data_IF_040168393213
#
_entry.id   IF_040168393213
#
_cell.length_a   1.000
_cell.length_b   1.000
_cell.length_c   1.000
_cell.angle_alpha   90.00
_cell.angle_beta   90.00
_cell.angle_gamma   90.00
#
_symmetry.space_group_name_H-M   'P 1'
#
loop_
_entity.id
_entity.type
_entity.pdbx_description
1 polymer ?
#
# COMPACT_ATOMS: atom_id res chain seq x y z
N UNK A 1 2.10 -10.15 32.08
CA UNK A 1 2.24 -9.57 30.52
C UNK A 1 1.64 -8.48 29.88
N UNK A 2 1.85 -7.47 29.29
CA UNK A 2 1.53 -6.01 28.49
C UNK A 2 1.65 -7.05 27.00
N UNK A 3 0.72 -6.86 26.63
CA UNK A 3 0.02 -6.56 25.17
C UNK A 3 0.08 -5.09 24.51
N UNK A 4 0.76 -5.06 23.89
CA UNK A 4 0.99 -3.81 23.10
C UNK A 4 0.42 -3.69 21.87
N UNK A 5 -0.44 -2.64 21.20
CA UNK A 5 -0.60 -2.65 19.82
C UNK A 5 -0.20 -1.99 19.55
N UNK A 6 0.27 -2.26 17.98
CA UNK A 6 0.71 -0.85 17.50
C UNK A 6 0.23 -0.65 15.92
N UNK A 7 -0.55 0.69 15.17
CA UNK A 7 -1.15 0.31 14.18
C UNK A 7 0.13 0.82 13.33
N UNK A 8 -0.31 -0.18 12.19
CA UNK A 8 1.15 -0.13 11.46
C UNK A 8 1.34 1.07 10.48
N UNK A 9 0.35 1.99 10.15
CA UNK A 9 0.42 3.19 9.74
C UNK A 9 0.65 4.10 10.46
N UNK A 10 1.62 3.87 11.62
CA UNK A 10 2.65 4.35 12.54
C UNK A 10 4.30 4.51 12.31
N UNK A 11 4.51 3.42 11.18
CA UNK A 11 5.72 3.38 11.17
C UNK A 11 5.78 4.51 9.90
N UNK A 12 7.10 4.70 9.49
CA UNK A 12 7.46 5.56 8.01
C UNK A 12 7.55 4.55 6.65
N UNK A 13 8.81 3.16 7.14
CA UNK A 13 8.45 1.65 6.53
C UNK A 13 8.68 0.71 7.82
N UNK A 14 7.38 0.11 7.29
CA UNK A 14 7.64 -1.23 7.98
C UNK A 14 6.99 -2.61 7.20
N UNK A 15 8.36 -3.39 7.10
CA UNK A 15 8.60 -4.83 6.57
C UNK A 15 8.07 -6.07 7.16
N UNK A 16 7.32 -6.69 6.70
CA UNK A 16 7.71 -8.65 7.27
C UNK A 16 8.81 -9.25 7.02
N UNK A 17 9.30 -8.72 5.48
CA UNK A 17 10.57 -9.46 5.15
C UNK A 17 11.75 -8.86 5.36
N UNK A 18 12.62 -8.93 5.09
CA UNK A 18 14.08 -8.72 4.73
C UNK A 18 13.76 -7.06 3.73
N UNK A 19 14.32 -5.75 4.86
CA UNK A 19 13.81 -4.59 4.27
C UNK A 19 15.40 -4.12 3.70
N UNK A 20 15.05 -4.00 1.95
CA UNK A 20 16.67 -3.64 0.97
C UNK A 20 15.90 -1.71 0.62
N UNK A 21 17.33 -0.88 1.04
CA UNK A 21 17.48 0.18 0.89
C UNK A 21 18.69 0.89 0.27
N UNK A 22 18.39 0.68 -1.14
CA UNK A 22 19.34 1.14 -2.10
C UNK A 22 19.21 2.12 -3.29
N UNK A 23 19.12 3.66 -2.30
CA UNK A 23 18.54 4.49 -2.98
C UNK A 23 19.67 4.98 -3.65
N UNK A 24 19.24 5.58 -5.07
CA UNK A 24 19.99 6.32 -6.30
C UNK A 24 20.34 7.76 -6.08
N UNK A 25 19.65 8.38 -5.03
CA UNK A 25 19.86 9.83 -4.56
C UNK A 25 19.67 10.23 -3.16
N UNK A 26 20.13 11.08 -2.31
CA UNK A 26 20.18 11.33 -1.20
C UNK A 26 18.62 11.50 -0.57
N UNK A 27 18.27 10.82 -0.11
CA UNK A 27 16.90 10.82 1.05
C UNK A 27 17.88 10.63 2.74
N UNK A 28 15.87 11.53 2.69
CA UNK A 28 15.72 11.28 3.95
C UNK A 28 14.17 11.15 4.59
N UNK A 29 14.62 9.67 5.39
CA UNK A 29 13.75 8.66 5.64
C UNK A 29 12.86 9.35 6.79
N UNK A 30 11.84 9.56 7.21
CA UNK A 30 10.82 10.25 8.27
C UNK A 30 10.05 8.99 8.87
N UNK A 31 10.04 9.37 9.86
CA UNK A 31 9.18 8.48 10.55
C UNK A 31 10.09 7.02 11.10
N UNK A 32 9.71 5.96 11.32
CA UNK A 32 10.39 5.09 12.21
C UNK A 32 10.38 4.31 11.22
N UNK A 33 11.15 3.22 11.33
CA UNK A 33 11.44 1.78 10.46
C UNK A 33 11.93 0.63 11.23
N UNK A 34 10.76 -0.64 10.62
CA UNK A 34 11.32 -1.59 11.27
C UNK A 34 11.40 -2.86 10.04
N UNK A 35 11.71 -3.85 10.39
CA UNK A 35 11.59 -5.29 9.60
C UNK A 35 11.50 -6.15 10.48
N UNK A 36 10.55 -7.01 10.67
CA UNK A 36 10.32 -8.74 11.09
C UNK A 36 11.77 -9.36 10.12
N UNK A 37 12.65 -8.93 9.12
CA UNK A 37 13.73 -9.93 9.07
C UNK A 37 14.99 -8.99 9.37
N UNK A 38 16.08 -9.15 8.43
CA UNK A 38 16.81 -7.99 8.63
C UNK A 38 16.57 -6.62 7.39
N UNK A 39 17.20 -5.28 7.84
CA UNK A 39 17.56 -4.12 6.95
C UNK A 39 18.86 -3.87 6.69
N UNK A 40 18.72 -4.05 5.44
CA UNK A 40 19.99 -3.81 4.52
C UNK A 40 20.16 -2.72 3.79
N UNK A 41 21.12 -1.77 3.91
CA UNK A 41 21.35 -0.29 3.81
C UNK A 41 22.47 -0.08 2.78
N UNK A 42 22.71 -0.11 1.47
CA UNK A 42 23.54 0.19 0.39
C UNK A 42 23.13 1.05 -0.60
N UNK A 43 23.12 2.24 -0.40
CA UNK A 43 22.92 3.62 -0.77
C UNK A 43 24.19 3.77 -1.98
N UNK A 44 23.57 4.30 -3.50
CA UNK A 44 24.67 4.21 -4.57
C UNK A 44 24.83 5.60 -4.58
N UNK A 45 25.83 5.72 -4.30
CA UNK A 45 27.44 7.05 -4.49
C UNK A 45 26.23 8.33 -3.29
N UNK A 46 25.78 7.75 -2.76
CA UNK A 46 24.56 9.09 -2.15
C UNK A 46 24.18 8.94 -0.34
N UNK A 47 23.88 9.75 0.12
CA UNK A 47 23.62 9.95 1.54
C UNK A 47 22.60 9.71 1.76
N UNK A 48 21.65 8.37 2.57
CA UNK A 48 20.75 8.37 2.84
C UNK A 48 20.79 8.71 4.57
N UNK A 49 19.59 8.99 5.08
CA UNK A 49 19.17 9.72 7.04
C UNK A 49 18.64 9.33 7.01
N UNK A 50 18.17 8.01 8.14
CA UNK A 50 16.90 7.50 9.10
C UNK A 50 16.72 9.30 10.04
N UNK A 51 15.85 9.50 9.93
CA UNK A 51 15.23 10.73 11.21
C UNK A 51 14.80 10.26 12.06
N UNK A 52 15.02 8.92 12.65
CA UNK A 52 13.86 8.17 13.45
C UNK A 52 15.05 6.87 13.92
N UNK A 53 13.90 6.01 14.74
CA UNK A 53 14.69 4.56 15.60
C UNK A 53 14.19 3.78 14.10
N UNK A 54 15.08 2.71 13.61
CA UNK A 54 15.17 1.90 13.13
C UNK A 54 15.30 0.36 14.09
N UNK A 55 14.79 -0.52 13.44
CA UNK A 55 14.70 -1.53 14.18
C UNK A 55 14.69 -3.02 13.23
N UNK A 56 15.14 -4.04 13.46
CA UNK A 56 15.78 -5.30 12.71
C UNK A 56 15.49 -6.66 13.99
N UNK A 57 14.33 -7.40 13.22
CA UNK A 57 14.09 -8.70 14.62
C UNK A 57 15.27 -9.31 14.05
N UNK A 58 16.28 -9.47 12.80
CA UNK A 58 17.72 -9.82 11.99
C UNK A 58 18.38 -8.58 12.38
N UNK A 59 18.87 -7.75 11.82
CA UNK A 59 20.86 -7.57 11.96
C UNK A 59 19.87 -6.02 11.19
N UNK A 60 20.54 -5.44 11.68
CA UNK A 60 20.58 -4.00 10.58
C UNK A 60 22.45 -3.59 10.29
N UNK A 61 22.33 -4.27 8.58
CA UNK A 61 23.17 -4.36 8.16
C UNK A 61 24.03 -3.24 6.70
N UNK A 62 25.09 -2.43 6.87
CA UNK A 62 25.04 -1.78 6.33
C UNK A 62 26.36 -2.39 4.72
N UNK A 63 25.77 -3.01 4.68
CA UNK A 63 26.07 -3.62 3.01
C UNK A 63 24.67 -4.18 1.92
N UNK A 64 24.54 -4.47 0.75
CA UNK A 64 23.94 -4.95 0.03
C UNK A 64 23.54 -6.45 0.42
N UNK A 65 22.44 -6.69 0.28
CA UNK A 65 21.70 -7.70 0.62
C UNK A 65 22.24 -9.00 -0.34
N UNK A 66 22.29 -9.96 0.46
CA UNK A 66 23.25 -11.47 -0.42
C UNK A 66 22.47 -11.65 -1.40
N UNK A 67 21.04 -11.73 -1.62
CA UNK A 67 20.38 -11.89 -2.59
C UNK A 67 20.18 -11.02 -3.94
N UNK A 68 20.94 -9.56 -3.69
CA UNK A 68 20.86 -8.88 -4.93
C UNK A 68 22.09 -8.89 -5.67
N UNK A 69 22.00 -9.33 -6.99
CA UNK A 69 23.08 -9.37 -7.61
C UNK A 69 23.50 -7.96 -8.42
N UNK A 70 22.93 -7.46 -7.97
CA UNK A 70 23.34 -5.24 -8.63
C UNK A 70 24.32 -5.24 -7.54
N UNK A 71 25.65 -4.67 -8.33
CA UNK A 71 26.98 -4.42 -7.84
C UNK A 71 26.14 -2.86 -7.52
N UNK A 72 26.28 -2.29 -6.14
CA UNK A 72 26.44 -0.93 -5.97
C UNK A 72 27.70 -0.28 -5.64
N UNK A 73 27.83 0.83 -5.63
CA UNK A 73 29.32 1.56 -5.10
C UNK A 73 29.44 2.25 -3.56
N UNK A 74 28.43 1.96 -3.18
CA UNK A 74 28.06 1.92 -1.76
C UNK A 74 27.98 3.48 -1.72
N UNK A 75 28.12 3.45 -0.43
CA UNK A 75 27.30 5.25 -0.02
C UNK A 75 27.05 5.67 1.52
N UNK A 76 26.86 6.54 2.12
CA UNK A 76 27.01 7.08 3.59
C UNK A 76 25.27 6.46 4.06
N UNK A 77 25.45 5.71 5.01
CA UNK A 77 23.93 5.91 6.21
C UNK A 77 23.98 6.35 7.16
N UNK A 78 23.39 7.19 7.88
CA UNK A 78 22.96 8.11 8.88
C UNK A 78 21.99 7.35 9.44
N UNK A 79 22.34 7.30 10.78
CA UNK A 79 21.19 7.80 11.75
C UNK A 79 20.96 8.42 12.72
N UNK A 80 19.91 8.98 12.81
CA UNK A 80 19.71 10.52 14.39
C UNK A 80 18.78 9.88 15.13
N UNK A 81 18.35 8.61 15.26
CA UNK A 81 17.43 8.06 16.41
C UNK A 81 18.20 6.80 16.62
N UNK A 82 17.89 6.18 17.31
CA UNK A 82 18.52 4.47 17.46
C UNK A 82 18.01 3.60 16.74
N UNK A 83 19.24 2.64 16.41
CA UNK A 83 19.35 1.19 15.67
C UNK A 83 19.44 0.68 16.78
N UNK A 84 18.35 -0.83 16.28
CA UNK A 84 18.14 -1.83 17.35
C UNK A 84 18.17 -2.95 16.15
N UNK A 85 19.26 -4.38 16.31
CA UNK A 85 18.88 -5.21 15.78
C UNK A 85 18.68 -6.37 16.82
N UNK A 86 17.94 -7.64 16.29
CA UNK A 86 17.64 -8.64 17.69
C UNK A 86 16.89 -8.25 18.31
N UNK A 87 15.85 -7.62 17.84
CA UNK A 87 14.56 -6.89 18.70
C UNK A 87 13.16 -8.33 18.34
N UNK A 88 12.31 -8.17 19.13
CA UNK A 88 11.07 -9.19 18.88
C UNK A 88 10.54 -8.85 17.52
N UNK A 89 10.06 -9.45 16.41
CA UNK A 89 9.23 -9.56 15.07
C UNK A 89 7.27 -8.66 16.06
N UNK A 90 7.16 -8.22 15.02
CA UNK A 90 5.95 -7.52 15.26
C UNK A 90 4.79 -8.05 14.30
N UNK A 91 3.85 -8.65 14.92
CA UNK A 91 3.05 -10.19 14.10
C UNK A 91 1.88 -9.66 13.88
N UNK A 92 0.85 -9.54 13.22
CA UNK A 92 -0.53 -9.58 13.10
C UNK A 92 -1.41 -10.62 13.94
N UNK A 93 -2.39 -10.43 14.59
CA UNK A 93 -2.94 -11.55 15.35
C UNK A 93 -3.31 -12.52 14.19
N UNK A 94 -3.35 -12.67 13.39
CA UNK A 94 -3.82 -13.82 12.41
C UNK A 94 -3.49 -15.14 12.75
N UNK A 95 -2.68 -15.16 13.37
CA UNK A 95 -2.83 -16.63 14.02
C UNK A 95 -1.48 -16.71 14.43
N UNK A 96 -0.88 -17.75 14.74
CA UNK A 96 0.27 -18.30 15.04
C UNK A 96 1.31 -17.93 13.49
N UNK A 97 1.20 -18.75 12.55
CA UNK A 97 1.39 -17.70 11.47
C UNK A 97 1.46 -16.36 10.69
N UNK A 98 2.88 -15.80 10.73
CA UNK A 98 2.70 -14.78 10.12
C UNK A 98 3.86 -14.90 8.59
N UNK A 99 3.74 -15.61 8.48
CA UNK A 99 5.19 -15.81 7.01
C UNK A 99 3.88 -15.20 6.11
N UNK A 100 4.45 -14.93 5.29
CA UNK A 100 4.54 -13.76 3.53
C UNK A 100 3.10 -14.31 3.29
N UNK A 101 3.46 -15.48 2.97
CA UNK A 101 2.06 -16.24 2.20
C UNK A 101 0.83 -16.06 3.22
N UNK A 102 0.50 -16.20 4.47
CA UNK A 102 0.03 -16.21 5.39
C UNK A 102 -0.32 -14.94 5.75
N UNK A 103 0.69 -13.84 5.49
CA UNK A 103 0.37 -12.32 5.76
C UNK A 103 -0.67 -11.59 4.21
N UNK A 104 -0.65 -12.49 3.26
CA UNK A 104 -0.85 -12.48 1.75
C UNK A 104 -2.64 -12.24 1.92
N UNK A 105 -2.82 -13.54 2.58
CA UNK A 105 -4.33 -13.88 2.91
C UNK A 105 -5.04 -12.70 3.72
N UNK A 106 -4.65 -11.41 3.95
CA UNK A 106 -5.42 -10.65 4.80
C UNK A 106 -6.26 -9.53 3.36
N UNK A 107 -5.22 -9.47 2.53
CA UNK A 107 -5.73 -8.94 0.91
C UNK A 107 -6.85 -10.00 0.41
N UNK A 108 -6.93 -10.88 0.70
CA UNK A 108 -7.75 -12.20 -0.49
C UNK A 108 -9.02 -12.24 0.19
N UNK A 109 -10.15 -12.43 -0.70
CA UNK A 109 -11.46 -13.08 -0.49
C UNK A 109 -11.41 -14.26 0.26
N UNK A 110 -12.02 -14.46 1.30
CA UNK A 110 -12.22 -15.04 2.31
C UNK A 110 -12.61 -16.30 1.83
N UNK A 111 -12.42 -17.82 1.79
CA UNK A 111 -12.66 -19.25 1.27
C UNK A 111 -14.05 -19.20 2.26
N UNK A 112 -15.59 -19.94 1.26
CA UNK A 112 -16.38 -19.98 2.15
C UNK A 112 -16.56 -20.82 3.66
N UNK A 113 -15.63 -21.03 4.02
CA UNK A 113 -15.18 -21.88 5.34
C UNK A 113 -14.62 -21.49 6.06
N UNK A 114 -14.17 -20.05 6.26
CA UNK A 114 -13.82 -19.45 7.23
C UNK A 114 -15.06 -18.01 7.57
N UNK A 115 -14.66 -18.11 9.19
CA UNK A 115 -15.22 -17.56 9.88
C UNK A 115 -14.99 -16.01 9.74
N UNK A 116 -15.97 -14.67 9.41
CA UNK A 116 -15.49 -13.62 9.47
C UNK A 116 -14.81 -13.02 11.17
N UNK A 117 -15.28 -14.44 12.01
CA UNK A 117 -14.92 -14.06 13.69
C UNK A 117 -13.87 -14.60 13.90
N UNK A 118 -13.42 -15.33 12.79
CA UNK A 118 -11.80 -16.31 12.84
C UNK A 118 -10.44 -14.73 13.47
N UNK A 119 -9.20 -15.52 13.82
CA UNK A 119 -8.46 -14.61 14.07
C UNK A 119 -7.79 -14.08 12.83
N UNK A 120 -8.21 -14.82 11.21
CA UNK A 120 -7.45 -14.44 9.92
C UNK A 120 -8.80 -13.18 9.77
N UNK A 121 -9.97 -14.31 9.79
CA UNK A 121 -10.99 -13.57 9.38
C UNK A 121 -11.70 -11.79 9.77
N UNK A 122 -11.18 -11.57 10.53
CA UNK A 122 -11.53 -10.70 11.61
C UNK A 122 -9.95 -9.14 10.79
N UNK A 123 -8.71 -9.79 10.55
CA UNK A 123 -7.87 -8.97 9.45
C UNK A 123 -8.17 -9.02 8.09
N UNK A 124 -9.08 -9.79 7.34
CA UNK A 124 -9.99 -9.44 6.14
C UNK A 124 -10.21 -8.39 5.94
N UNK A 125 -9.52 -7.19 4.94
CA UNK A 125 -9.85 -6.19 4.46
C UNK A 125 -11.34 -6.88 3.61
N UNK A 126 -11.49 -7.73 3.01
CA UNK A 126 -12.66 -7.80 2.28
C UNK A 126 -13.95 -7.99 3.76
N UNK A 127 -13.68 -8.82 5.04
CA UNK A 127 -14.79 -8.48 5.61
C UNK A 127 -14.62 -6.89 6.85
N UNK A 128 -13.68 -6.50 6.45
CA UNK A 128 -13.84 -5.19 7.43
C UNK A 128 -14.38 -3.73 6.66
N UNK A 129 -14.76 -4.01 5.29
CA UNK A 129 -15.28 -2.87 4.59
C UNK A 129 -16.83 -2.86 4.30
N UNK A 130 -16.83 -1.58 3.75
CA UNK A 130 -18.44 -0.56 4.44
C UNK A 130 -18.98 -0.68 3.26
N UNK A 131 -18.13 -0.82 1.79
CA UNK A 131 -18.96 -1.81 0.93
C UNK A 131 -17.79 -2.36 -0.24
N UNK A 132 -18.00 -3.62 -0.36
CA UNK A 132 -17.63 -4.92 -1.23
C UNK A 132 -18.10 -4.82 -3.15
N UNK A 133 -17.30 -4.94 -3.82
CA UNK A 133 -17.20 -4.83 -5.16
C UNK A 133 -16.68 -6.32 -5.98
N UNK A 134 -17.40 -6.89 -6.32
CA UNK A 134 -16.77 -8.35 -6.97
C UNK A 134 -17.07 -8.23 -8.53
N UNK A 135 -16.40 -8.08 -9.28
CA UNK A 135 -16.10 -7.79 -10.83
C UNK A 135 -16.45 -9.33 -11.72
N UNK A 136 -16.69 -9.69 -12.47
CA UNK A 136 -17.01 -10.95 -13.20
C UNK A 136 -17.15 -10.60 -14.64
N UNK A 137 -17.52 -12.06 -15.45
CA UNK A 137 -16.83 -12.18 -16.91
C UNK A 137 -18.24 -11.66 -17.47
N UNK A 138 -19.32 -11.26 -17.19
CA UNK A 138 -20.38 -10.45 -17.15
C UNK A 138 -20.71 -9.64 -15.81
N UNK A 139 -20.67 -8.13 -15.88
CA UNK A 139 -21.48 -7.26 -14.86
C UNK A 139 -20.36 -7.95 -13.43
N UNK A 140 -21.18 -7.58 -12.13
CA UNK A 140 -20.75 -7.83 -10.81
C UNK A 140 -21.48 -7.87 -9.78
N UNK A 141 -20.84 -7.72 -8.73
CA UNK A 141 -22.12 -7.55 -7.27
C UNK A 141 -21.81 -6.88 -6.78
N UNK A 142 -22.24 -5.92 -6.36
CA UNK A 142 -22.03 -5.53 -4.93
C UNK A 142 -22.64 -5.59 -3.80
N UNK A 143 -21.90 -5.27 -2.12
CA UNK A 143 -22.82 -5.67 -1.21
C UNK A 143 -22.19 -4.60 0.31
N UNK A 144 -22.92 -4.56 1.32
CA UNK A 144 -22.45 -4.42 2.35
C UNK A 144 -21.32 -5.80 2.95
N UNK A 145 -20.37 -5.17 4.12
CA UNK A 145 -19.61 -5.76 4.76
C UNK A 145 -20.11 -6.72 5.53
N UNK A 146 -19.32 -7.41 6.57
CA UNK A 146 -19.36 -8.38 7.29
C UNK A 146 -20.38 -8.09 8.92
N UNK A 147 -19.76 -6.97 9.65
CA UNK A 147 -20.75 -6.03 9.49
C UNK A 147 -21.70 -6.13 9.86
N UNK A 148 -22.75 -6.53 8.74
CA UNK A 148 -24.24 -6.88 8.58
C UNK A 148 -24.80 -7.97 7.88
N UNK A 149 -23.67 -8.77 8.17
CA UNK A 149 -24.01 -9.94 7.44
C UNK A 149 -24.11 -10.23 5.78
N UNK A 150 -23.34 -9.31 5.28
CA UNK A 150 -23.53 -8.97 3.69
C UNK A 150 -24.77 -8.63 3.64
N UNK A 151 -25.85 -7.94 4.48
CA UNK A 151 -27.24 -8.00 4.10
C UNK A 151 -27.83 -6.96 2.81
N UNK A 152 -27.00 -6.17 2.73
CA UNK A 152 -27.29 -4.74 1.41
C UNK A 152 -26.62 -5.84 0.31
N UNK A 153 -27.33 -5.71 -0.10
CA UNK A 153 -27.30 -5.95 -2.00
C UNK A 153 -27.64 -4.40 -2.82
N UNK A 154 -26.19 -4.08 -3.58
CA UNK A 154 -26.70 -2.99 -4.61
C UNK A 154 -26.79 -3.06 -5.57
N UNK A 155 -28.07 -2.52 -6.79
CA UNK A 155 -28.15 -3.00 -7.72
C UNK A 155 -27.05 -2.02 -8.87
N UNK A 156 -26.44 -3.66 -9.64
CA UNK A 156 -25.07 -3.06 -10.23
C UNK A 156 -25.34 -1.49 -11.52
N UNK A 157 -26.23 -1.62 -11.77
CA UNK A 157 -26.85 -0.49 -12.36
C UNK A 157 -26.77 1.05 -11.90
N UNK A 158 -26.37 1.25 -10.74
CA UNK A 158 -26.80 2.05 -9.77
C UNK A 158 -24.98 2.11 -9.53
N UNK A 159 -24.05 1.85 -9.47
CA UNK A 159 -22.66 1.47 -9.10
C UNK A 159 -21.90 1.50 -10.83
N UNK A 160 -22.09 1.02 -12.01
CA UNK A 160 -21.31 0.55 -12.59
C UNK A 160 -21.81 0.71 -14.11
N UNK A 161 -21.28 1.68 -15.20
CA UNK A 161 -21.22 1.56 -16.51
C UNK A 161 -20.04 1.73 -16.91
N UNK A 162 -20.00 1.62 -18.56
CA UNK A 162 -19.01 1.56 -19.18
C UNK A 162 -18.17 3.06 -18.87
N UNK A 163 -16.81 3.27 -19.50
CA UNK A 163 -16.27 4.54 -18.69
C UNK A 163 -16.96 5.79 -19.69
N UNK A 164 -16.84 7.19 -18.94
CA UNK A 164 -17.06 8.54 -19.40
C UNK A 164 -18.90 8.17 -19.85
N UNK A 165 -19.47 7.57 -19.24
CA UNK A 165 -21.15 7.04 -19.97
C UNK A 165 -22.28 7.57 -18.67
N UNK A 166 -22.14 8.16 -17.69
CA UNK A 166 -22.28 8.31 -16.27
C UNK A 166 -22.07 8.87 -15.72
N UNK A 167 -22.11 10.20 -15.09
CA UNK A 167 -21.52 10.80 -13.44
C UNK A 167 -22.04 10.54 -12.04
N UNK A 168 -23.00 9.88 -11.87
CA UNK A 168 -23.58 9.13 -11.25
C UNK A 168 -22.81 8.17 -10.67
N UNK A 169 -22.33 6.76 -11.57
CA UNK A 169 -21.73 5.75 -11.26
C UNK A 169 -19.94 5.84 -11.25
N UNK A 170 -19.12 4.84 -9.96
CA UNK A 170 -18.27 5.16 -10.28
C UNK A 170 -17.13 3.77 -10.27
N UNK A 171 -18.02 2.51 -10.36
CA UNK A 171 -17.14 1.33 -10.81
C UNK A 171 -17.53 0.95 -12.41
N UNK A 172 -16.27 1.10 -13.17
CA UNK A 172 -15.68 1.18 -14.81
C UNK A 172 -15.16 -0.27 -15.02
N UNK A 173 -15.66 -1.10 -14.68
CA UNK A 173 -15.30 -2.77 -15.16
C UNK A 173 -14.54 -2.33 -16.67
N UNK A 174 -13.35 -3.29 -17.12
CA UNK A 174 -12.75 -3.64 -18.44
C UNK A 174 -11.79 -2.16 -18.95
N UNK A 175 -11.21 -1.70 -17.92
CA UNK A 175 -10.51 -0.15 -18.68
C UNK A 175 -9.13 -0.88 -19.04
N UNK A 176 -8.78 -0.99 -20.27
CA UNK A 176 -7.74 -1.63 -20.48
C UNK A 176 -6.30 -0.38 -20.97
N UNK A 177 -4.73 -1.41 -20.45
CA UNK A 177 -4.00 -0.47 -20.76
C UNK A 177 -2.37 -1.02 -20.83
N UNK A 178 -1.60 -0.93 -21.05
CA UNK A 178 -0.34 -2.22 -20.92
C UNK A 178 0.32 -1.29 -19.51
N UNK A 179 1.04 -2.66 -19.31
CA UNK A 179 1.99 -2.77 -18.03
C UNK A 179 3.33 -2.63 -18.32
N UNK A 180 4.12 -1.65 -18.39
CA UNK A 180 5.89 -2.01 -18.96
C UNK A 180 6.81 -2.90 -18.36
N UNK A 181 6.42 -2.85 -16.82
CA UNK A 181 6.80 -3.72 -15.67
C UNK A 181 6.25 -5.00 -15.95
N UNK A 182 5.28 -5.78 -16.07
CA UNK A 182 4.72 -6.84 -16.28
C UNK A 182 4.76 -7.26 -17.80
N UNK A 183 4.72 -5.94 -18.43
CA UNK A 183 5.26 -6.96 -19.88
C UNK A 183 3.65 -7.00 -21.09
N UNK A 184 2.63 -7.15 -19.87
CA UNK A 184 1.15 -7.51 -20.41
C UNK A 184 0.08 -6.31 -20.93
N UNK A 185 -0.88 -6.60 -20.90
CA UNK A 185 -2.08 -6.07 -20.89
C UNK A 185 -2.70 -5.65 -19.72
N UNK A 186 -2.99 -4.94 -18.83
CA UNK A 186 -3.89 -4.99 -17.95
C UNK A 186 -5.18 -4.97 -18.04
N UNK A 187 -6.02 -5.52 -17.80
CA UNK A 187 -8.06 -5.39 -16.92
C UNK A 187 -8.33 -4.70 -16.00
N UNK A 188 -8.29 -3.45 -15.94
CA UNK A 188 -8.74 -3.17 -14.97
C UNK A 188 -10.25 -2.83 -14.85
N UNK A 189 -10.43 -2.84 -13.05
CA UNK A 189 -11.39 -2.70 -12.37
C UNK A 189 -11.63 -1.00 -12.13
N UNK A 190 -11.61 0.16 -13.09
CA UNK A 190 -11.62 1.33 -12.88
C UNK A 190 -12.76 2.04 -11.49
N UNK A 191 -11.79 2.66 -10.26
CA UNK A 191 -12.74 3.39 -9.58
C UNK A 191 -12.46 4.70 -8.92
N UNK A 192 -13.78 5.58 -10.02
CA UNK A 192 -13.55 7.21 -10.26
C UNK A 192 -14.05 7.19 -8.51
N UNK A 193 -12.66 7.57 -7.65
CA UNK A 193 -13.49 8.27 -6.21
C UNK A 193 -13.69 9.40 -6.40
N UNK A 194 -13.35 10.62 -7.39
CA UNK A 194 -14.14 11.83 -7.76
C UNK A 194 -15.58 12.10 -7.54
N UNK A 195 -16.43 10.36 -8.14
CA UNK A 195 -17.44 10.66 -8.19
C UNK A 195 -18.16 9.38 -7.09
N UNK A 196 -17.23 8.77 -6.52
CA UNK A 196 -17.85 8.57 -4.85
C UNK A 196 -18.03 9.13 -4.32
N UNK A 197 -17.10 10.09 -4.28
CA UNK A 197 -17.36 10.67 -3.33
C UNK A 197 -18.19 12.25 -3.34
N UNK A 198 -18.83 12.38 -4.74
CA UNK A 198 -19.52 13.69 -5.41
C UNK A 198 -20.92 12.66 -4.60
N UNK A 199 -21.34 11.21 -4.80
CA UNK A 199 -22.32 10.59 -4.05
C UNK A 199 -22.56 9.83 -3.15
N UNK A 200 -21.44 10.76 -2.29
CA UNK A 200 -20.92 9.49 -1.15
C UNK A 200 -22.44 9.51 -0.04
N UNK A 201 -23.37 10.44 0.17
CA UNK A 201 -24.31 10.53 1.08
C UNK A 201 -25.35 9.41 0.31
N UNK A 202 -25.87 8.84 -1.18
CA UNK A 202 -26.40 8.39 -1.80
C UNK A 202 -26.24 6.68 -1.37
N UNK A 203 -24.63 6.17 -1.68
CA UNK A 203 -24.35 5.04 -1.44
C UNK A 203 -23.84 4.71 0.21
N UNK A 204 -24.01 5.63 0.84
CA UNK A 204 -23.78 5.84 2.57
C UNK A 204 -25.08 5.21 2.85
N UNK A 205 -25.79 5.87 2.39
CA UNK A 205 -27.94 5.88 3.06
C UNK A 205 -28.12 4.31 2.68
N UNK A 206 -27.81 3.78 1.20
CA UNK A 206 -27.86 2.52 1.11
C UNK A 206 -27.41 1.03 1.91
N UNK A 207 -26.18 1.34 2.09
CA UNK A 207 -25.72 0.56 3.08
C UNK A 207 -25.41 0.84 4.44
N UNK A 208 -26.48 1.70 5.01
CA UNK A 208 -26.81 2.47 6.55
C UNK A 208 -25.41 2.64 7.10
N UNK A 209 -25.10 3.39 6.49
CA UNK A 209 -23.43 3.92 7.19
C UNK A 209 -22.27 4.30 6.19
N UNK A 210 -21.34 5.39 6.65
CA UNK A 210 -20.26 6.26 5.84
C UNK A 210 -19.41 5.33 5.32
N UNK A 211 -19.27 5.11 4.10
CA UNK A 211 -18.11 4.35 3.29
C UNK A 211 -16.84 4.90 3.81
N UNK A 212 -15.86 4.18 4.12
CA UNK A 212 -14.65 4.41 4.67
C UNK A 212 -13.47 3.69 4.21
N UNK A 213 -13.84 2.16 3.74
CA UNK A 213 -13.34 1.49 3.41
C UNK A 213 -14.03 0.71 1.98
N UNK A 214 -13.52 0.64 1.05
CA UNK A 214 -14.07 -0.34 -0.19
C UNK A 214 -12.63 -1.18 0.25
N UNK A 215 -13.74 -2.29 -0.76
CA UNK A 215 -12.89 -4.22 -0.64
C UNK A 215 -13.03 -4.33 -2.66
N UNK A 216 -11.88 -4.00 -3.76
CA UNK A 216 -12.43 -4.81 -4.91
C UNK A 216 -11.82 -5.58 -5.18
N UNK A 217 -12.82 -6.73 -5.75
CA UNK A 217 -12.31 -7.80 -7.01
C UNK A 217 -12.25 -8.15 -8.21
N UNK A 218 -11.64 -8.90 -8.50
CA UNK A 218 -12.58 -9.14 -10.28
C UNK A 218 -12.00 -10.36 -10.45
N UNK A 219 -13.23 -11.30 -10.05
CA UNK A 219 -13.40 -12.61 -9.93
C UNK A 219 -13.45 -13.34 -11.53
N UNK A 220 -13.30 -12.63 -12.31
CA UNK A 220 -13.29 -13.53 -13.98
C UNK A 220 -12.28 -13.94 -14.03
N UNK A 221 -12.67 -15.15 -14.89
CA UNK A 221 -11.65 -16.65 -15.47
C UNK A 221 -11.92 -16.41 -16.75
N UNK A 222 -10.65 -17.58 -17.26
CA UNK A 222 -10.41 -17.38 -18.74
C UNK A 222 -9.63 -16.23 -19.37
N UNK A 223 -9.67 -15.26 -18.51
CA UNK A 223 -8.70 -14.04 -19.41
C UNK A 223 -7.71 -14.47 -19.49
N UNK A 224 -7.25 -13.62 -20.91
CA UNK A 224 -5.42 -13.45 -21.48
C UNK A 224 -4.79 -12.53 -20.80
N UNK A 225 -5.39 -11.17 -20.58
CA UNK A 225 -4.96 -9.97 -19.75
C UNK A 225 -5.12 -10.42 -18.25
N UNK A 226 -4.31 -9.58 -17.69
CA UNK A 226 -3.79 -9.55 -16.19
C UNK A 226 -4.92 -8.59 -15.47
N UNK A 227 -5.79 -9.11 -14.35
CA UNK A 227 -6.94 -7.93 -13.67
C UNK A 227 -5.78 -7.19 -12.77
N UNK A 228 -6.57 -5.83 -12.78
CA UNK A 228 -6.36 -5.11 -11.92
C UNK A 228 -7.71 -4.07 -11.16
N UNK A 229 -6.85 -3.23 -9.64
CA UNK A 229 -8.08 -2.16 -9.50
C UNK A 229 -7.13 -1.08 -9.93
N UNK A 230 -7.70 0.41 -10.84
CA UNK A 230 -7.18 1.65 -10.85
C UNK A 230 -7.98 2.78 -10.23
N UNK A 231 -7.65 3.16 -9.59
CA UNK A 231 -8.34 4.25 -8.49
C UNK A 231 -7.50 5.69 -9.80
N UNK A 232 -8.62 6.71 -9.81
CA UNK A 232 -9.27 7.71 -10.35
C UNK A 232 -9.62 9.05 -9.93
N UNK A 233 -9.30 10.50 -10.37
CA UNK A 233 -10.06 11.59 -9.87
C UNK A 233 -9.61 11.77 -7.94
N UNK A 234 -9.08 11.03 -7.42
CA UNK A 234 -8.86 11.12 -6.17
C UNK A 234 -8.43 12.01 -5.17
N UNK A 235 -7.79 12.75 -6.02
CA UNK A 235 -7.29 14.29 -5.62
C UNK A 235 -7.93 14.55 -4.09
N UNK A 236 -9.49 14.77 -4.01
CA UNK A 236 -10.24 15.01 -2.91
C UNK A 236 -11.25 13.55 -2.84
N UNK A 237 -10.70 13.09 -1.38
CA UNK A 237 -11.42 11.69 -1.13
C UNK A 237 -12.81 12.40 -0.33
N UNK A 238 -13.43 11.28 0.11
CA UNK A 238 -15.00 11.34 0.69
C UNK A 238 -14.61 11.91 2.38
N UNK A 239 -15.21 13.29 2.86
CA UNK A 239 -14.42 13.72 4.04
C UNK A 239 -14.30 12.60 5.09
N UNK A 240 -15.14 11.42 5.52
CA UNK A 240 -14.39 10.65 6.59
C UNK A 240 -13.42 9.91 6.33
N UNK A 241 -12.71 10.00 5.40
CA UNK A 241 -11.99 9.08 4.74
C UNK A 241 -12.09 8.16 3.67
N UNK A 242 -11.00 7.66 3.27
CA UNK A 242 -11.17 6.48 2.37
C UNK A 242 -10.11 5.20 1.98
N UNK A 243 -9.79 4.07 2.35
CA UNK A 243 -9.35 2.67 2.47
C UNK A 243 -9.57 2.28 1.37
N UNK A 244 -8.84 2.10 0.31
CA UNK A 244 -9.05 1.04 -0.78
C UNK A 244 -8.56 -0.15 -0.80
N UNK A 245 -8.78 -1.50 -0.58
CA UNK A 245 -8.41 -2.76 -0.73
C UNK A 245 -8.60 -3.69 -1.64
N UNK A 246 -7.74 -4.36 -2.69
CA UNK A 246 -7.62 -5.33 -3.30
C UNK A 246 -6.71 -6.54 -3.46
N UNK A 247 -7.18 -7.57 -4.00
CA UNK A 247 -6.45 -8.41 -4.11
C UNK A 247 -5.50 -8.90 -5.09
N UNK A 248 -5.81 -7.84 -5.96
CA UNK A 248 -5.11 -7.67 -7.33
C UNK A 248 -3.69 -6.79 -6.94
N UNK A 249 -3.10 -6.19 -8.20
CA UNK A 249 -2.26 -5.25 -8.29
C UNK A 249 -3.24 -3.67 -8.27
N UNK A 250 -2.68 -2.30 -7.71
CA UNK A 250 -3.94 -1.31 -7.54
C UNK A 250 -3.02 -0.40 -7.97
N UNK A 251 -3.67 0.17 -8.62
CA UNK A 251 -2.64 1.45 -9.68
C UNK A 251 -3.42 2.97 -9.24
N UNK A 252 -2.97 4.06 -9.23
CA UNK A 252 -3.46 5.12 -8.91
C UNK A 252 -3.09 6.41 -9.84
N UNK A 253 -3.97 7.42 -10.11
CA UNK A 253 -4.15 7.79 -11.28
C UNK A 253 -3.88 9.40 -11.31
N UNK A 254 -2.91 10.29 -11.38
CA UNK A 254 -2.92 11.34 -10.68
C UNK A 254 -3.23 11.80 -9.07
N UNK A 255 -3.29 12.99 -8.74
CA UNK A 255 -3.15 13.17 -7.67
C UNK A 255 -4.18 12.58 -6.59
N UNK A 256 -3.64 11.70 -5.22
CA UNK A 256 -4.56 11.06 -4.60
C UNK A 256 -4.62 12.18 -3.11
N UNK A 257 -5.74 12.43 -2.14
CA UNK A 257 -5.37 12.80 -1.21
C UNK A 257 -5.08 14.03 -0.79
N UNK A 258 -4.84 14.77 -1.88
CA UNK A 258 -4.16 16.04 -2.07
C UNK A 258 -4.44 17.17 -2.52
N UNK A 259 -5.50 17.62 -1.40
CA UNK A 259 -6.05 18.94 -1.47
C UNK A 259 -4.66 20.01 -1.99
N UNK A 260 -5.32 21.52 -2.36
CA UNK A 260 -4.54 22.20 -3.03
C UNK A 260 -3.38 22.34 -2.16
N UNK A 261 -3.59 22.78 -0.60
CA UNK A 261 -1.81 22.92 0.28
C UNK A 261 -1.39 22.31 0.57
N UNK A 262 -1.82 20.64 -0.29
CA UNK A 262 -0.73 19.24 -0.22
C UNK A 262 0.07 19.26 -1.23
N UNK A 263 -0.27 20.04 -2.28
CA UNK A 263 0.37 19.88 -3.37
C UNK A 263 1.91 19.85 -3.52
N UNK A 264 2.81 18.99 -4.17
CA UNK A 264 4.24 19.06 -3.49
C UNK A 264 5.24 19.04 -2.14
N UNK A 265 3.98 19.38 -1.36
CA UNK A 265 4.54 19.52 -0.05
C UNK A 265 4.54 18.75 0.87
N UNK A 266 5.01 18.50 2.06
CA UNK A 266 4.71 17.52 3.47
C UNK A 266 3.77 18.40 4.06
N UNK A 267 2.92 19.04 3.98
CA UNK A 267 1.68 19.81 4.62
C UNK A 267 0.25 18.69 4.00
N UNK A 268 0.67 17.48 5.29
CA UNK A 268 -0.95 16.81 5.04
C UNK A 268 -2.34 17.32 6.09
N UNK A 269 -2.03 18.50 6.75
CA UNK A 269 -3.11 18.61 7.87
C UNK A 269 -4.45 18.82 7.04
N UNK A 270 -4.75 19.12 6.24
CA UNK A 270 -6.23 18.62 5.50
C UNK A 270 -6.15 17.81 4.65
N UNK A 271 -5.31 16.30 4.49
CA UNK A 271 -5.74 15.41 4.34
C UNK A 271 -7.00 14.50 5.21
N UNK A 272 -7.41 13.57 4.80
CA UNK A 272 -8.18 12.22 5.29
C UNK A 272 -8.19 11.28 5.19
N UNK A 273 -7.91 10.62 6.50
CA UNK A 273 -7.40 9.15 6.61
C UNK A 273 -7.83 8.15 5.34
N UNK A 274 -6.22 7.71 4.67
CA UNK A 274 -6.81 7.09 3.55
C UNK A 274 -5.46 5.80 3.50
N UNK A 275 -6.08 5.10 2.77
CA UNK A 275 -4.60 3.70 2.61
C UNK A 275 -5.51 3.22 1.22
N UNK A 276 -4.08 2.58 0.40
CA UNK A 276 -3.91 1.83 -0.66
C UNK A 276 -3.54 0.48 -0.39
N UNK A 277 -4.30 -0.40 -0.61
CA UNK A 277 -4.02 -1.61 0.15
C UNK A 277 -3.94 -2.87 -1.04
N UNK A 278 -3.10 -3.67 -1.82
CA UNK A 278 -3.62 -4.58 -2.72
C UNK A 278 -2.06 -5.03 -2.78
N UNK A 279 -2.02 -6.02 -3.88
CA UNK A 279 -0.82 -7.22 -3.78
C UNK A 279 0.46 -6.14 -4.83
N UNK A 280 0.07 -5.39 -5.25
CA UNK A 280 1.44 -4.37 -5.50
C UNK A 280 0.80 -2.69 -5.63
N UNK A 281 1.94 -2.13 -5.63
CA UNK A 281 1.06 -0.30 -5.73
C UNK A 281 1.86 -0.11 -6.97
N UNK A 282 0.93 0.85 -7.96
CA UNK A 282 1.68 1.49 -9.37
C UNK A 282 1.08 2.39 -8.79
N UNK A 283 2.20 3.83 -8.93
CA UNK A 283 1.45 5.55 -9.33
C UNK A 283 1.91 5.97 -10.74
N UNK A 284 0.57 6.51 -11.00
CA UNK A 284 0.53 7.08 -12.23
C UNK A 284 0.29 8.63 -12.09
N UNK A 285 1.38 9.57 -13.18
CA UNK A 285 1.37 10.97 -12.76
C UNK A 285 -0.23 11.51 -13.18
N UNK A 286 -0.64 12.53 -13.47
CA UNK A 286 -1.43 13.36 -13.89
C UNK A 286 -1.46 13.73 -15.58
N UNK A 287 -0.84 13.33 -15.69
CA UNK A 287 -0.51 13.19 -17.34
C UNK A 287 -0.01 11.39 -18.16
N UNK A 288 -0.37 10.80 -16.81
CA UNK A 288 -0.75 9.20 -17.50
C UNK A 288 -2.09 8.83 -18.92
N UNK A 289 -0.92 8.87 -19.97
CA UNK A 289 -2.19 8.18 -21.22
C UNK A 289 -2.21 6.88 -21.40
N UNK A 290 -3.59 6.13 -21.57
CA UNK A 290 -3.82 4.90 -21.47
C UNK A 290 -3.17 4.40 -23.18
N UNK A 291 -3.53 5.34 -23.90
CA UNK A 291 -3.01 5.31 -25.24
C UNK A 291 -1.71 5.50 -25.72
N UNK A 292 -0.74 5.88 -24.83
CA UNK A 292 0.84 5.49 -24.85
C UNK A 292 1.29 4.93 -24.02
N UNK A 293 0.68 3.93 -23.46
CA UNK A 293 0.51 2.88 -22.17
C UNK A 293 2.05 1.56 -22.93
N UNK A 294 1.92 1.45 -23.97
CA UNK A 294 2.86 0.41 -24.54
C UNK A 294 4.29 1.04 -25.22
N UNK A 295 4.12 2.84 -25.44
CA UNK A 295 4.94 3.68 -25.86
C UNK A 295 6.37 3.36 -24.99
N UNK A 296 7.39 4.28 -25.82
CA UNK A 296 8.90 4.63 -25.14
C UNK A 296 8.75 4.99 -24.14
N UNK A 297 9.85 6.03 -23.46
CA UNK A 297 9.88 6.44 -22.84
C UNK A 297 9.82 8.44 -23.18
N UNK A 298 9.71 8.57 -24.58
CA UNK A 298 9.24 9.82 -24.56
C UNK A 298 7.48 10.02 -24.72
N UNK A 299 6.91 9.27 -24.90
CA UNK A 299 5.39 9.26 -24.96
C UNK A 299 4.86 8.96 -23.42
N UNK A 300 5.34 8.30 -22.55
CA UNK A 300 5.25 8.07 -21.37
C UNK A 300 5.77 9.39 -20.34
N UNK A 301 5.14 10.38 -20.50
CA UNK A 301 5.78 11.38 -19.45
C UNK A 301 5.32 12.09 -19.10
N UNK A 302 5.52 11.90 -17.41
CA UNK A 302 5.57 12.27 -16.33
C UNK A 302 5.27 13.67 -15.45
N UNK A 303 3.94 14.26 -15.33
CA UNK A 303 3.56 15.42 -14.08
C UNK A 303 4.09 15.18 -13.06
N UNK A 304 4.97 16.20 -12.28
CA UNK A 304 5.21 16.53 -10.58
C UNK A 304 3.60 15.85 -10.19
N UNK A 305 3.48 14.95 -9.12
CA UNK A 305 2.45 14.47 -8.81
C UNK A 305 2.16 14.09 -7.13
N UNK A 306 1.28 13.79 -6.60
CA UNK A 306 1.01 13.68 -4.90
C UNK A 306 0.80 13.00 -4.46
N UNK A 307 0.31 12.06 -3.59
CA UNK A 307 -0.07 11.04 -3.10
C UNK A 307 0.04 11.01 -1.54
N UNK A 308 -1.23 11.11 -0.99
CA UNK A 308 -1.12 11.27 0.51
C UNK A 308 -2.29 10.20 1.09
N UNK A 309 -1.69 9.42 1.66
CA UNK A 309 -1.81 7.65 2.16
C UNK A 309 -0.97 6.53 2.34
N UNK A 310 -1.09 5.43 3.49
CA UNK A 310 -0.86 4.77 3.80
C UNK A 310 -0.93 3.65 2.84
N UNK A 311 0.40 2.69 2.33
CA UNK A 311 0.09 1.92 1.40
C UNK A 311 0.83 0.79 2.02
N UNK A 312 -0.32 -0.25 2.21
CA UNK A 312 0.26 -1.65 2.30
C UNK A 312 0.23 -2.68 0.91
N UNK A 313 1.42 -3.10 0.45
CA UNK A 313 1.13 -3.86 -0.39
C UNK A 313 2.74 -4.99 -0.79
N UNK A 314 2.42 -5.88 -1.49
CA UNK A 314 3.59 -6.87 -1.91
C UNK A 314 4.74 -6.52 -2.33
N UNK A 315 6.01 -6.61 -2.48
CA UNK A 315 7.35 -6.59 -3.14
C UNK A 315 7.71 -8.19 -3.59
N UNK A 316 8.11 -7.64 -5.43
CA UNK A 316 9.07 -8.94 -5.44
C UNK A 316 10.43 -8.96 -4.81
N UNK A 317 11.25 -9.86 -4.07
CA UNK A 317 11.95 -9.88 -3.61
C UNK A 317 13.11 -10.05 -4.34
N UNK A 318 14.54 -9.83 -3.95
CA UNK A 318 15.97 -10.61 -4.29
C UNK A 318 16.19 -11.93 -4.42
N UNK A 319 16.62 -12.74 -5.25
CA UNK A 319 16.28 -13.68 -5.38
C UNK A 319 17.68 -14.49 -5.90
N UNK A 320 18.77 -13.93 -6.30
CA UNK A 320 19.95 -14.03 -6.58
C UNK A 320 20.26 -13.92 -8.30
N UNK A 321 19.26 -13.54 -9.15
CA UNK A 321 18.73 -13.79 -10.19
C UNK A 321 18.83 -12.06 -10.98
N UNK A 322 17.58 -11.51 -10.06
CA UNK A 322 17.30 -9.99 -9.80
C UNK A 322 17.04 -8.89 -8.53
N UNK A 323 17.13 -8.07 -8.81
CA UNK A 323 16.83 -7.06 -7.53
C UNK A 323 15.50 -7.12 -7.06
N UNK A 324 15.12 -6.66 -6.34
CA UNK A 324 13.63 -5.92 -5.68
C UNK A 324 13.61 -4.63 -6.01
N UNK A 325 15.14 -4.12 -6.27
CA UNK A 325 14.94 -2.55 -6.35
C UNK A 325 14.93 -1.81 -5.15
N UNK A 326 14.74 -3.01 -4.15
CA UNK A 326 13.88 -2.07 -2.53
C UNK A 326 12.97 -1.06 -2.10
N UNK A 327 13.09 -0.61 -1.37
CA UNK A 327 11.75 0.28 -0.74
C UNK A 327 11.36 0.74 -1.75
N UNK A 328 12.15 1.95 -1.99
CA UNK A 328 12.22 2.82 -3.21
C UNK A 328 11.47 2.67 -4.60
N UNK A 329 11.15 0.94 -4.64
CA UNK A 329 10.47 0.48 -5.98
C UNK A 329 9.69 -0.65 -5.64
N UNK A 330 8.74 -0.52 -4.12
CA UNK A 330 8.10 -1.54 -4.07
C UNK A 330 6.48 -0.60 -4.59
N UNK A 331 6.80 0.91 -4.76
CA UNK A 331 5.75 1.50 -5.05
C UNK A 331 6.36 1.63 -6.88
N UNK A 332 5.75 0.48 -7.60
CA UNK A 332 6.28 0.57 -9.20
C UNK A 332 5.54 2.54 -9.89
N UNK A 333 6.49 2.64 -10.72
CA UNK A 333 5.93 3.77 -11.60
C UNK A 333 6.47 2.93 -13.36
N UNK A 334 5.67 3.75 -13.85
CA UNK A 334 5.90 3.18 -15.52
C UNK A 334 5.89 4.67 -16.67
N UNK A 335 6.37 5.67 -15.90
CA UNK A 335 6.59 6.83 -16.87
C UNK A 335 8.02 7.22 -16.61
N UNK A 336 8.51 8.14 -17.29
CA UNK A 336 9.59 8.96 -17.48
C UNK A 336 9.51 10.31 -16.71
N UNK A 337 10.08 10.30 -15.37
CA UNK A 337 9.88 11.47 -14.26
C UNK A 337 11.13 12.00 -14.60
N UNK A 338 11.58 11.98 -15.46
CA UNK A 338 12.78 13.15 -15.66
C UNK A 338 12.77 14.59 -15.44
N UNK A 339 13.08 15.45 -14.36
CA UNK A 339 13.04 16.49 -13.60
C UNK A 339 11.71 16.82 -13.46
N UNK A 340 11.16 15.97 -13.04
CA UNK A 340 9.62 15.86 -11.92
C UNK A 340 9.71 15.40 -10.81
N UNK A 341 8.58 15.75 -9.72
CA UNK A 341 8.78 15.59 -8.59
C UNK A 341 8.00 14.41 -8.24
N UNK A 342 7.98 13.43 -7.54
CA UNK A 342 6.88 12.38 -6.85
C UNK A 342 7.25 12.91 -5.76
N UNK A 343 6.04 13.20 -5.16
CA UNK A 343 5.71 13.61 -3.50
C UNK A 343 4.63 12.12 -3.02
N UNK A 344 5.37 11.96 -2.05
CA UNK A 344 4.39 10.67 -1.06
C UNK A 344 4.68 11.01 0.64
N UNK A 345 3.57 10.98 0.86
CA UNK A 345 3.34 11.10 2.17
C UNK A 345 2.12 9.69 2.82
N UNK A 346 3.15 8.98 4.01
CA UNK A 346 2.43 8.08 4.15
C UNK A 346 3.17 7.19 5.02
N UNK A 347 2.71 5.82 5.01
CA UNK A 347 3.49 5.01 5.49
C UNK A 347 3.21 3.38 4.75
N UNK A 348 4.69 3.64 4.44
CA UNK A 348 4.96 2.04 3.53
C UNK A 348 5.02 0.66 4.06
N UNK A 349 4.07 -0.12 4.31
CA UNK A 349 3.81 -0.85 4.61
C UNK A 349 4.24 -2.50 3.45
N UNK A 350 5.17 -3.37 3.62
CA UNK A 350 5.49 -4.31 3.06
C UNK A 350 5.40 -5.72 4.14
N UNK A 351 4.21 -6.38 3.61
CA UNK A 351 3.81 -7.74 3.84
C UNK A 351 4.04 -8.83 3.72
N UNK A 352 4.31 -8.83 2.33
CA UNK A 352 4.00 -10.06 1.63
C UNK A 352 5.15 -10.38 0.22
N UNK A 353 5.26 -11.35 -0.28
CA UNK A 353 5.17 -11.31 -1.92
C UNK A 353 3.96 -11.16 -2.52
N UNK A 354 4.42 -10.23 -3.95
CA UNK A 354 3.37 -10.18 -4.69
C UNK A 354 2.69 -11.90 -5.28
N UNK A 355 1.83 -11.83 -6.01
CA UNK A 355 1.26 -13.08 -6.35
C UNK A 355 0.42 -13.00 -7.80
N UNK A 356 0.07 -11.72 -7.43
CA UNK A 356 -0.45 -11.27 -8.73
C UNK A 356 0.60 -10.74 -10.63
N UNK A 357 0.90 -9.86 -9.54
CA UNK A 357 2.07 -8.71 -10.68
C UNK A 357 3.62 -9.04 -9.87
N UNK A 358 3.91 -10.12 -10.34
CA UNK A 358 5.30 -10.74 -10.05
C UNK A 358 6.81 -10.82 -10.73
N UNK A 359 6.64 -9.80 -11.79
CA UNK A 359 7.57 -9.42 -12.85
C UNK A 359 8.72 -8.04 -11.56
N UNK A 360 9.90 -8.77 -11.59
CA UNK A 360 10.81 -8.55 -10.50
C UNK A 360 11.72 -6.75 -11.17
N UNK A 361 12.17 -5.97 -10.29
CA UNK A 361 12.69 -4.93 -11.06
C UNK A 361 13.89 -4.93 -11.85
N UNK A 362 13.43 -4.26 -13.23
CA UNK A 362 14.81 -4.51 -14.00
C UNK A 362 14.01 -5.71 -15.01
N UNK A 363 13.26 -6.42 -14.71
CA UNK A 363 12.59 -7.80 -15.83
C UNK A 363 12.53 -6.94 -17.20
N UNK A 364 12.22 -6.39 -17.47
CA UNK A 364 12.09 -5.71 -18.70
C UNK A 364 13.06 -3.94 -18.90
N UNK A 365 12.80 -3.64 -20.22
CA UNK A 365 13.54 -2.19 -20.39
C UNK A 365 12.34 -1.01 -20.65
N UNK A 366 12.76 0.21 -20.56
CA UNK A 366 11.87 1.24 -20.31
C UNK A 366 11.12 1.55 -19.02
N UNK A 367 10.79 0.51 -18.27
CA UNK A 367 9.81 1.11 -17.32
C UNK A 367 9.79 2.16 -17.15
N UNK A 368 10.77 2.67 -16.33
CA UNK A 368 10.40 4.26 -16.19
C UNK A 368 11.50 5.00 -15.74
N UNK A 369 12.07 6.26 -15.26
CA UNK A 369 12.88 7.52 -15.31
C UNK A 369 12.84 7.62 -14.23
N UNK A 370 13.51 7.75 -12.94
CA UNK A 370 13.23 8.13 -11.58
C UNK A 370 12.80 9.58 -11.68
N UNK A 371 11.82 9.52 -10.45
CA UNK A 371 11.72 10.94 -10.47
C UNK A 371 12.64 11.51 -9.08
N UNK A 372 12.45 13.04 -8.52
CA UNK A 372 12.65 13.25 -7.38
C UNK A 372 12.05 12.50 -6.62
N UNK A 373 12.00 11.54 -5.70
CA UNK A 373 11.14 11.26 -4.56
C UNK A 373 11.58 12.07 -3.46
N UNK A 374 10.49 12.58 -2.98
CA UNK A 374 10.13 13.25 -1.85
C UNK A 374 9.25 12.48 -1.00
N UNK A 375 10.01 11.16 -0.37
CA UNK A 375 8.93 10.24 0.33
C UNK A 375 9.24 10.27 1.55
N UNK A 376 7.84 11.09 2.41
CA UNK A 376 7.94 10.90 4.01
C UNK A 376 6.68 10.11 4.74
N UNK A 377 6.75 9.74 6.17
CA UNK A 377 5.46 9.90 6.82
C UNK A 377 4.97 10.90 6.42
N UNK A 378 3.18 10.45 6.48
CA UNK A 378 2.15 11.62 7.20
C UNK A 378 1.64 11.62 8.21
N UNK A 379 2.09 12.78 8.84
CA UNK A 379 2.06 13.14 10.75
C UNK A 379 0.92 12.92 11.12
N UNK A 380 -0.28 12.72 10.43
CA UNK A 380 -1.83 12.65 10.58
C UNK A 380 -1.50 11.23 11.38
N UNK A 381 -1.16 10.02 10.97
CA UNK A 381 -1.57 8.92 11.03
C UNK A 381 -0.44 9.02 12.89
N UNK A 382 0.30 10.04 13.36
CA UNK A 382 0.71 9.87 14.76
C UNK A 382 -0.43 9.91 15.69
N UNK A 383 -1.35 10.29 15.18
CA UNK A 383 -2.59 10.59 16.15
C UNK A 383 -4.10 9.58 15.56
N UNK A 384 -4.14 8.55 16.80
CA UNK A 384 -5.21 7.40 16.46
C UNK A 384 -6.09 7.84 15.64
N UNK A 385 -7.00 8.93 15.60
CA UNK A 385 -8.30 9.43 15.60
C UNK A 385 -7.90 10.21 13.94
N UNK A 386 -6.86 9.90 13.18
CA UNK A 386 -6.91 10.27 11.79
C UNK A 386 -6.61 8.77 11.10
N UNK A 387 -5.85 7.55 11.58
CA UNK A 387 -5.75 6.12 11.17
C UNK A 387 -6.96 6.16 9.96
N UNK A 388 -6.52 4.95 8.94
CA UNK A 388 -7.07 4.72 7.96
C UNK A 388 -8.06 4.34 8.37
N UNK A 389 -9.02 3.70 7.82
CA UNK A 389 -10.01 2.63 8.01
C UNK A 389 -9.82 1.02 7.68
N UNK A 390 -9.72 0.37 8.63
CA UNK A 390 -8.92 -1.05 8.65
C UNK A 390 -7.77 -0.85 8.57
N UNK A 391 -6.70 -0.09 9.55
CA UNK A 391 -5.15 0.23 9.78
C UNK A 391 -5.21 -0.99 10.65
N UNK A 392 -4.10 -2.02 10.46
CA UNK A 392 -4.02 -3.08 10.96
C UNK A 392 -2.78 -3.00 12.06
N UNK A 393 -3.34 -3.78 12.81
CA UNK A 393 -2.46 -3.91 14.53
C UNK A 393 -1.70 -4.77 14.33
N UNK A 394 -0.45 -4.49 14.76
CA UNK A 394 0.80 -5.36 15.62
C UNK A 394 0.83 -5.89 16.68
N UNK A 395 1.21 -6.84 17.46
CA UNK A 395 1.34 -7.01 18.70
C UNK A 395 2.51 -6.98 19.13
N UNK A 396 3.09 -6.83 20.18
CA UNK A 396 4.21 -7.03 20.88
C UNK A 396 3.78 -7.72 22.38
N UNK A 397 4.67 -8.51 23.20
CA UNK A 397 4.60 -8.96 24.37
C UNK A 397 5.58 -8.35 25.17
N UNK A 398 5.50 -7.63 26.16
CA UNK A 398 6.61 -6.82 27.00
C UNK A 398 6.67 -7.83 28.58
N UNK A 399 7.53 -8.30 28.13
CA UNK A 399 7.73 -8.72 30.07
C UNK A 399 8.08 -7.50 30.96
N UNK A 400 7.25 -7.01 31.81
CA UNK A 400 7.71 -6.30 33.13
C UNK A 400 8.46 -6.54 33.56
N UNK A 401 9.57 -6.61 34.48
CA UNK A 401 10.41 -6.81 35.33
C UNK A 401 9.98 -7.53 36.40
N UNK A 402 9.61 -8.21 37.24
CA UNK A 402 9.45 -8.59 38.34
C UNK A 402 10.41 -7.84 39.39
N UNK A 403 10.23 -6.70 40.17
CA UNK A 403 10.90 -6.46 41.28
C UNK A 403 10.83 -7.41 42.37
N UNK A 404 11.68 -7.88 43.19
CA UNK A 404 11.35 -8.87 44.30
C UNK A 404 11.13 -7.58 45.40
N UNK A 405 10.38 -7.40 45.96
CA UNK A 405 9.74 -6.37 46.99
C UNK A 405 10.43 -7.45 48.30
N UNK A 406 12.10 -7.08 48.62
CA UNK A 406 12.39 -7.81 50.25
C UNK A 406 11.29 -8.09 50.86
N UNK A 407 10.91 -9.31 51.37
CA UNK A 407 10.41 -9.60 52.71
C UNK A 407 11.04 -8.37 53.57
N UNK A 408 9.49 -7.61 54.70
CA UNK A 408 9.33 -7.04 55.63
C UNK A 408 9.35 -5.08 54.81
N UNK A 409 9.15 -4.88 53.78
CA UNK A 409 8.81 -3.63 53.08
C UNK A 409 6.73 -3.24 53.56
N UNK A 410 6.47 -2.67 54.68
CA UNK A 410 5.55 -2.31 55.26
C UNK A 410 5.43 -1.26 54.25
N UNK A 411 3.87 -0.43 54.14
CA UNK A 411 3.92 1.26 53.23
C UNK A 411 4.22 2.03 53.87
#
# INVERSE_FOLDING_TARGET
>A
MQLAYVPLFQFGIFYALDLEMVPSKTWRVTGRVHSNGDVYCDPRSVTMTFLNHVSAAGSIQLRRHPLDPVTHPGGTVVFSGERLGGVRTLNLPIGTNNSPTALHAIIEVPPGSESPTSLLGQQRFYNQADLIILVKNTGGTATSGAYNSFSVSIPWSTISNSEGTKSTTFVFPNVAFFDKREGTMIKATQIDVGALRANHTYYSTLVGRQIRMLYVADLSTNLVDQTAVRLVNGQTLPAPGLTVATPHALYVKGHYNAPSSALGTTNTTQTVPAALVGDAMTFLSTTWNDNNSASDLSGRRASSTTFNAAVLTGIVPSDGNYSSGGSLNAIRLLENWSSRTLTYNGSLVVLFTCQTATSPWGATSEVYIEPNRRFNLDLNFLNPAKLPAGTPEVRTGFRVIWSILAPNTTS
#
